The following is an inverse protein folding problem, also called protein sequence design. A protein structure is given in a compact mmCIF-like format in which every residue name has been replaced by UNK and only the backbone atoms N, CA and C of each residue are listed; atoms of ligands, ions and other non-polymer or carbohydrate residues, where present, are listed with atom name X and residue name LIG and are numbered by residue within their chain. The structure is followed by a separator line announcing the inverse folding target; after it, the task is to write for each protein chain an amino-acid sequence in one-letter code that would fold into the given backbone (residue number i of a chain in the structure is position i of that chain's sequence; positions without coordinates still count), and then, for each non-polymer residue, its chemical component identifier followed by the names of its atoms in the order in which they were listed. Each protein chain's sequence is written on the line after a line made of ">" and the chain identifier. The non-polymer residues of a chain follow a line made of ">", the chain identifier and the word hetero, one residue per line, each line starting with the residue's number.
data_IF_323615174612
#
_entry.id   IF_323615174612
#
_cell.length_a   1.000
_cell.length_b   1.000
_cell.length_c   1.000
_cell.angle_alpha   90.00
_cell.angle_beta   90.00
_cell.angle_gamma   90.00
#
_symmetry.space_group_name_H-M   'P 1'
#
loop_
_entity.id
_entity.type
_entity.pdbx_description
1 polymer ?
#
# COMPACT_ATOMS: atom_id res chain seq x y z
N UNK A 1 10.64 -8.37 -16.26
CA UNK A 1 10.32 -9.15 -15.09
C UNK A 1 9.37 -9.08 -14.23
N UNK A 2 8.26 -10.07 -14.01
CA UNK A 2 7.54 -9.51 -12.73
C UNK A 2 7.97 -9.60 -11.24
N UNK A 3 7.86 -8.86 -10.77
CA UNK A 3 8.05 -8.25 -9.09
C UNK A 3 7.10 -8.57 -8.60
N UNK A 4 7.07 -8.63 -7.03
CA UNK A 4 5.66 -9.04 -6.54
C UNK A 4 5.25 -7.66 -5.14
N UNK A 5 4.65 -7.09 -5.14
CA UNK A 5 4.39 -5.79 -4.27
C UNK A 5 3.80 -6.09 -3.22
N UNK A 6 3.83 -5.99 -1.94
CA UNK A 6 3.13 -6.44 -1.14
C UNK A 6 2.33 -4.93 -0.44
N UNK A 7 0.90 -5.43 -0.07
CA UNK A 7 0.08 -3.85 -0.27
C UNK A 7 -0.78 -3.83 1.35
N UNK A 8 -0.11 -2.65 1.65
CA UNK A 8 -0.68 -2.76 3.39
C UNK A 8 -2.32 -1.39 3.30
N UNK A 9 -2.99 -1.61 3.95
CA UNK A 9 -3.54 -0.88 4.41
C UNK A 9 -4.72 -0.69 5.40
N UNK A 10 -4.79 0.63 6.13
CA UNK A 10 -5.93 0.71 6.93
C UNK A 10 -7.02 0.00 7.06
N UNK A 11 -7.51 -0.73 8.12
CA UNK A 11 -8.41 -1.22 8.48
C UNK A 11 -9.67 -0.14 8.32
N UNK A 12 -11.20 -0.79 6.97
CA UNK A 12 -12.02 0.33 7.84
C UNK A 12 -12.52 0.80 9.07
N UNK A 13 -12.03 -0.34 10.32
CA UNK A 13 -12.23 -0.05 11.81
C UNK A 13 -11.68 1.79 11.86
N UNK A 14 -10.28 1.97 11.25
CA UNK A 14 -9.41 2.79 11.93
C UNK A 14 -9.67 4.28 11.50
N UNK A 15 -10.28 4.92 12.63
CA UNK A 15 -11.19 6.26 11.95
C UNK A 15 -10.49 7.10 11.29
N UNK A 16 -8.73 7.13 11.27
CA UNK A 16 -7.89 7.68 10.22
C UNK A 16 -7.93 7.49 8.82
N UNK A 17 -9.10 6.26 8.24
CA UNK A 17 -9.31 6.07 7.22
C UNK A 17 -9.76 6.99 6.17
N UNK A 18 -10.97 8.07 6.83
CA UNK A 18 -11.45 9.05 6.64
C UNK A 18 -10.26 9.75 5.97
N UNK A 19 -9.26 10.75 6.52
CA UNK A 19 -8.33 11.30 6.02
C UNK A 19 -7.06 10.94 5.79
N UNK A 20 -7.00 9.78 5.06
CA UNK A 20 -5.69 9.34 4.45
C UNK A 20 -5.44 9.49 3.39
N UNK A 21 -6.60 10.33 2.55
CA UNK A 21 -6.39 11.03 1.21
C UNK A 21 -5.97 12.56 1.01
N UNK A 22 -5.87 13.07 2.52
CA UNK A 22 -5.66 14.07 2.94
C UNK A 22 -4.35 14.53 3.31
N UNK A 23 -3.70 12.92 4.14
CA UNK A 23 -2.27 12.90 4.48
C UNK A 23 -1.05 13.21 3.45
N UNK A 24 -0.34 13.94 4.22
CA UNK A 24 1.27 14.24 3.63
C UNK A 24 1.54 12.59 3.88
N UNK A 25 2.75 13.27 2.96
CA UNK A 25 3.30 11.76 2.93
C UNK A 25 4.29 11.24 4.73
N UNK A 26 4.78 12.00 4.98
CA UNK A 26 5.62 12.08 6.64
C UNK A 26 4.17 11.81 7.77
N UNK A 27 2.87 12.46 7.60
CA UNK A 27 2.14 12.03 8.41
C UNK A 27 1.43 10.50 8.05
N UNK A 28 1.44 9.66 6.92
CA UNK A 28 1.29 8.56 6.59
C UNK A 28 2.66 7.42 7.11
N UNK A 29 4.08 7.95 7.21
CA UNK A 29 4.45 7.44 7.58
C UNK A 29 4.25 7.14 9.32
N UNK A 30 4.23 8.31 9.40
CA UNK A 30 4.24 8.38 11.49
C UNK A 30 3.48 7.38 11.79
N UNK A 31 1.76 6.78 10.96
CA UNK A 31 0.98 6.04 11.31
C UNK A 31 1.39 4.64 10.67
N UNK A 32 2.39 4.79 10.00
CA UNK A 32 2.41 3.62 8.83
C UNK A 32 2.52 1.82 9.60
N UNK A 33 2.68 1.88 11.44
CA UNK A 33 2.61 0.74 12.33
C UNK A 33 1.22 0.26 12.60
N UNK A 34 -0.01 1.45 12.06
CA UNK A 34 -1.19 0.93 11.85
C UNK A 34 -1.86 0.21 10.51
N UNK A 35 -0.94 0.23 9.29
CA UNK A 35 -1.09 -0.59 8.67
C UNK A 35 -1.62 -2.06 8.86
N UNK A 36 -2.21 -2.58 7.90
CA UNK A 36 -2.30 -3.83 8.01
C UNK A 36 -1.94 -4.82 6.38
N UNK A 37 -1.22 -5.67 6.80
CA UNK A 37 -0.81 -6.49 5.18
C UNK A 37 -2.13 -6.77 4.76
N UNK A 38 -2.57 -7.12 3.87
CA UNK A 38 -3.44 -7.30 3.25
C UNK A 38 -4.11 -8.10 1.95
N UNK A 39 -2.78 -7.97 1.32
CA UNK A 39 -2.40 -8.42 -0.09
C UNK A 39 -1.14 -8.70 -0.75
N UNK A 40 -0.92 -9.20 -1.55
CA UNK A 40 0.67 -8.85 -2.91
C UNK A 40 -0.12 -8.98 -4.15
N UNK A 41 0.19 -8.18 -4.90
CA UNK A 41 0.50 -8.24 -6.51
C UNK A 41 1.41 -7.73 -7.15
N UNK A 42 1.13 -8.99 -8.30
CA UNK A 42 2.36 -9.23 -9.23
C UNK A 42 2.18 -8.23 -10.48
N UNK A 43 3.36 -7.75 -10.47
CA UNK A 43 3.41 -6.60 -11.37
C UNK A 43 4.79 -6.47 -11.89
N UNK A 44 4.97 -5.35 -13.05
CA UNK A 44 6.91 -5.33 -13.67
C UNK A 44 7.20 -4.49 -12.73
N UNK A 45 5.95 -2.94 -12.02
CA UNK A 45 6.80 -1.94 -11.43
C UNK A 45 5.70 -0.98 -10.67
N UNK A 46 5.46 -0.03 -9.62
CA UNK A 46 4.80 0.74 -9.16
C UNK A 46 3.71 1.25 -9.82
N UNK A 47 3.92 1.85 -10.99
CA UNK A 47 2.55 1.72 -11.58
C UNK A 47 1.82 0.86 -12.08
N UNK A 48 2.39 0.01 -12.33
CA UNK A 48 1.13 -1.36 -12.50
C UNK A 48 0.78 -1.56 -11.57
N UNK A 49 1.22 -1.96 -10.30
CA UNK A 49 1.12 -2.81 -9.16
C UNK A 49 -0.25 -1.79 -8.91
N UNK A 50 -0.48 -0.51 -8.53
CA UNK A 50 -0.92 0.09 -8.40
C UNK A 50 -2.52 0.26 -9.39
N UNK A 51 -1.87 0.08 -10.66
CA UNK A 51 -2.98 0.05 -12.12
C UNK A 51 -3.97 -1.23 -11.57
N UNK A 52 -2.97 -2.69 -11.21
CA UNK A 52 -3.76 -3.68 -10.89
C UNK A 52 -4.74 -3.86 -9.68
N UNK A 53 -4.08 -3.04 -8.24
CA UNK A 53 -4.37 -3.36 -7.51
C UNK A 53 -6.15 -2.20 -7.51
N UNK A 54 -6.00 -1.09 -8.57
CA UNK A 54 -6.89 -0.27 -8.35
C UNK A 54 -8.15 -0.57 -9.09
N UNK A 55 -7.67 -0.99 -9.98
CA UNK A 55 -8.99 -1.80 -11.12
C UNK A 55 -9.58 -3.34 -10.53
N UNK A 56 -8.36 -3.85 -9.59
CA UNK A 56 -9.18 -4.98 -9.24
C UNK A 56 -8.74 -6.00 -10.48
N UNK A 57 -7.68 -6.30 -10.52
CA UNK A 57 -6.99 -7.37 -12.00
C UNK A 57 -6.70 -8.94 -10.98
N UNK A 58 -7.68 -9.25 -10.84
CA UNK A 58 -8.08 -10.40 -9.71
C UNK A 58 -6.80 -11.56 -9.67
N UNK A 59 -6.49 -11.51 -11.44
CA UNK A 59 -5.52 -12.94 -11.72
C UNK A 59 -4.24 -12.51 -10.75
N UNK A 60 -4.14 -11.07 -11.06
CA UNK A 60 -2.75 -10.79 -10.03
C UNK A 60 -2.46 -10.40 -8.98
N UNK A 61 -3.76 -10.41 -7.52
CA UNK A 61 -3.81 -10.38 -6.27
C UNK A 61 -3.96 -11.75 -5.72
N UNK A 62 -3.08 -11.37 -4.96
CA UNK A 62 -3.54 -12.33 -3.94
C UNK A 62 -3.70 -12.15 -2.79
N UNK A 63 -4.73 -12.27 -2.19
CA UNK A 63 -5.43 -11.50 -1.04
C UNK A 63 -4.62 -12.76 0.26
N UNK A 64 -4.04 -11.38 1.60
CA UNK A 64 -4.53 -12.06 2.54
C UNK A 64 -5.34 -11.79 3.86
N UNK A 65 -5.95 -10.76 3.44
CA UNK A 65 -6.74 -10.62 4.51
C UNK A 65 -7.95 -9.25 3.71
N UNK A 66 -8.41 -8.46 4.69
CA UNK A 66 -9.60 -7.54 3.88
C UNK A 66 -8.85 -6.59 2.53
N UNK A 67 -8.39 -7.02 2.09
CA UNK A 67 -7.98 -6.13 0.86
C UNK A 67 -9.15 -5.42 0.11
N UNK A 68 -9.15 -4.21 0.30
CA UNK A 68 -9.80 -3.39 -1.00
C UNK A 68 -8.92 -2.84 -2.44
N UNK A 69 -9.25 -1.95 -3.22
CA UNK A 69 -8.82 -1.39 -4.39
C UNK A 69 -7.71 -0.24 -3.66
N UNK A 70 -6.33 -0.93 -4.54
CA UNK A 70 -5.14 0.63 -3.84
C UNK A 70 -5.52 1.58 -4.42
N UNK A 71 -5.62 2.74 -4.08
CA UNK A 71 -5.68 4.10 -3.55
C UNK A 71 -5.28 5.13 -3.03
N UNK A 72 -4.82 5.80 -3.36
CA UNK A 72 -4.13 6.98 -2.68
C UNK A 72 -4.17 6.86 -1.22
N UNK A 73 -2.92 7.14 0.11
CA UNK A 73 -3.07 7.13 0.92
C UNK A 73 -2.51 5.22 1.53
N UNK A 74 -2.69 4.47 0.24
CA UNK A 74 -2.15 3.26 0.72
C UNK A 74 -0.95 2.78 0.46
N UNK A 75 -0.01 1.77 1.03
CA UNK A 75 1.30 1.64 0.75
C UNK A 75 1.34 -0.02 0.45
N UNK A 76 2.83 0.41 -1.11
CA UNK A 76 2.81 -0.85 -1.38
C UNK A 76 4.84 -1.39 -0.69
N UNK A 77 4.89 -2.39 -0.94
CA UNK A 77 6.42 -2.61 -0.85
C UNK A 77 6.74 -3.44 -1.84
N UNK A 78 8.08 -2.84 -2.54
CA UNK A 78 8.73 -3.67 -3.35
C UNK A 78 9.30 -5.01 -2.44
N UNK A 79 9.01 -5.88 -2.77
CA UNK A 79 9.62 -7.33 -2.13
C UNK A 79 10.57 -7.55 -2.44
N UNK A 80 11.21 -7.20 -3.87
CA UNK A 80 12.76 -7.29 -4.76
C UNK A 80 13.85 -6.34 -3.77
N UNK A 81 13.43 -5.02 -3.85
CA UNK A 81 14.44 -4.18 -3.09
C UNK A 81 13.88 -3.86 -1.43
N UNK A 82 13.12 -4.60 -1.42
CA UNK A 82 12.74 -3.83 0.30
C UNK A 82 12.44 -2.44 0.41
N UNK A 83 12.09 -1.57 -1.03
CA UNK A 83 11.68 -0.24 -0.73
C UNK A 83 9.85 -0.33 -0.43
N UNK A 84 9.55 0.96 0.48
CA UNK A 84 8.32 1.14 0.34
C UNK A 84 8.09 2.40 -0.22
N UNK A 85 6.77 2.36 -0.25
CA UNK A 85 6.10 3.82 -0.85
C UNK A 85 4.67 3.87 -0.64
N UNK A 86 4.30 5.04 -0.82
CA UNK A 86 3.04 5.46 -0.20
C UNK A 86 2.80 5.97 -1.46
N UNK A 87 0.87 5.61 -2.18
CA UNK A 87 0.67 6.15 -2.90
C UNK A 87 0.00 7.38 -2.73
N UNK A 88 0.41 8.35 -3.58
CA UNK A 88 0.44 9.70 -3.83
C UNK A 88 -0.66 10.22 -4.86
N UNK A 89 -1.20 11.81 -4.57
CA UNK A 89 -1.86 11.74 -5.31
C UNK A 89 -1.19 12.41 -6.74
N UNK A 90 0.16 12.01 -7.11
CA UNK A 90 0.97 12.08 -8.17
C UNK A 90 2.24 10.91 -8.11
N UNK A 91 1.84 10.12 -8.42
CA UNK A 91 2.91 9.09 -7.97
C UNK A 91 3.28 8.41 -6.66
N UNK A 92 4.72 7.98 -6.38
CA UNK A 92 4.80 7.73 -5.41
C UNK A 92 5.43 7.84 -4.58
N UNK A 93 5.59 8.34 -3.39
CA UNK A 93 6.71 8.83 -2.39
C UNK A 93 7.15 7.48 -1.29
N UNK A 94 8.69 7.24 -1.39
CA UNK A 94 8.98 6.52 -0.37
C UNK A 94 9.24 6.99 0.76
N UNK A 95 8.72 5.71 1.57
CA UNK A 95 8.54 6.11 3.35
C UNK A 95 9.92 4.94 3.83
N UNK A 96 9.62 5.12 5.15
CA UNK A 96 10.57 4.25 5.85
C UNK A 96 9.09 3.34 7.06
N UNK A 97 8.67 2.49 6.84
CA UNK A 97 6.99 1.70 7.76
C UNK A 97 7.66 1.82 9.14
N UNK A 98 6.81 2.14 10.23
CA UNK A 98 7.24 1.83 11.34
C UNK A 98 7.28 0.52 11.50
N UNK A 99 7.93 -0.30 12.28
CA UNK A 99 7.30 -1.35 13.33
C UNK A 99 6.71 -1.18 14.04
N UNK A 100 5.43 -2.10 13.94
CA UNK A 100 4.05 -2.12 15.30
C UNK A 100 5.66 -2.42 16.31
N UNK A 101 4.83 -2.19 17.22
CA UNK A 101 5.41 -2.10 18.85
C UNK A 101 4.77 -3.43 19.73
N UNK A 102 5.21 -4.42 19.57
CA UNK A 102 4.57 -5.63 20.68
C UNK A 102 4.25 -5.38 21.92
#
# INVERSE_FOLDING_TARGET
>A
MINRFAVYQLSDENPKIRDMYFMSTEEIEAISDEYDLVGMIDANDLEQAFTVGNIWAEARITKVGDMRSVSVGDILEDLVTGKTYVVANFGFNEITMKEAVE
#
